data_IF_047523743303
#
_entry.id   IF_047523743303
#
_cell.length_a   1.000
_cell.length_b   1.000
_cell.length_c   1.000
_cell.angle_alpha   90.00
_cell.angle_beta   90.00
_cell.angle_gamma   90.00
#
_symmetry.space_group_name_H-M   'P 1'
#
loop_
_entity.id
_entity.type
_entity.pdbx_description
1 polymer ?
#
# COMPACT_ATOMS: atom_id res chain seq x y z
N UNK A 1 -20.76 -9.15 24.05
CA UNK A 1 -20.96 -7.59 23.55
C UNK A 1 -20.33 -6.98 24.99
N UNK A 2 -19.51 -6.25 24.85
CA UNK A 2 -18.88 -5.38 26.51
C UNK A 2 -19.75 -4.57 26.63
N UNK A 3 -20.15 -3.87 27.74
CA UNK A 3 -20.59 -2.25 27.88
C UNK A 3 -19.59 -1.38 26.97
N UNK A 4 -18.21 -1.32 27.28
CA UNK A 4 -17.03 -0.47 26.64
C UNK A 4 -17.24 -0.95 25.23
N UNK A 5 -17.41 -1.91 24.19
CA UNK A 5 -17.73 -1.98 23.23
C UNK A 5 -19.03 -1.23 22.68
N UNK A 6 -20.00 -0.89 23.36
CA UNK A 6 -20.84 -0.15 22.99
C UNK A 6 -20.97 1.30 23.15
N UNK A 7 -20.05 1.49 23.92
CA UNK A 7 -19.41 3.07 24.04
C UNK A 7 -18.51 3.77 23.01
N UNK A 8 -17.41 2.98 23.08
CA UNK A 8 -16.58 2.88 21.86
C UNK A 8 -17.25 3.56 20.72
N UNK A 9 -18.49 2.82 20.11
CA UNK A 9 -19.58 2.84 18.92
C UNK A 9 -19.97 4.26 18.84
N UNK A 10 -20.83 4.30 20.53
CA UNK A 10 -21.77 5.65 19.96
C UNK A 10 -20.48 6.80 20.12
N UNK A 11 -19.44 6.87 20.80
CA UNK A 11 -18.31 8.57 20.55
C UNK A 11 -17.56 8.50 19.07
N UNK A 12 -17.87 7.34 18.57
CA UNK A 12 -16.91 7.29 16.62
C UNK A 12 -18.16 7.25 15.87
N UNK A 13 -19.88 7.20 15.99
CA UNK A 13 -20.51 6.90 15.08
C UNK A 13 -20.52 8.48 13.89
N UNK A 14 -20.30 9.33 14.61
CA UNK A 14 -19.84 10.71 13.64
C UNK A 14 -19.02 10.30 12.13
N UNK A 15 -18.20 9.79 12.55
CA UNK A 15 -16.69 9.19 11.56
C UNK A 15 -17.28 8.17 10.82
N UNK A 16 -18.66 7.30 11.13
CA UNK A 16 -18.76 5.88 10.40
C UNK A 16 -18.80 6.12 8.62
N UNK A 17 -19.96 7.05 8.78
CA UNK A 17 -20.24 7.22 7.27
C UNK A 17 -19.34 7.63 6.24
N UNK A 18 -18.05 8.51 6.71
CA UNK A 18 -16.66 8.91 5.99
C UNK A 18 -15.66 7.97 6.23
N UNK A 19 -15.85 6.90 6.70
CA UNK A 19 -14.82 6.07 7.11
C UNK A 19 -14.82 5.29 5.70
N UNK A 20 -13.90 4.81 5.25
CA UNK A 20 -13.31 3.79 4.34
C UNK A 20 -12.95 2.46 4.72
N UNK A 21 -13.87 1.21 5.05
CA UNK A 21 -13.42 0.03 5.45
C UNK A 21 -12.65 -0.07 4.57
N UNK A 22 -13.24 -0.12 3.52
CA UNK A 22 -12.34 -1.07 2.48
C UNK A 22 -11.10 -0.46 1.71
N UNK A 23 -10.79 0.54 2.82
CA UNK A 23 -9.19 1.18 2.09
C UNK A 23 -8.17 0.18 3.32
N UNK A 24 -8.87 0.02 4.53
CA UNK A 24 -7.88 -0.96 5.62
C UNK A 24 -6.91 -2.00 5.08
N UNK A 25 -5.75 -2.04 5.45
CA UNK A 25 -4.94 -3.18 5.25
C UNK A 25 -5.09 -4.46 5.58
N UNK A 26 -6.71 -4.87 6.22
CA UNK A 26 -7.03 -6.21 6.93
C UNK A 26 -9.00 -6.17 6.59
N UNK A 27 -9.16 -5.52 5.22
CA UNK A 27 -10.22 -5.61 4.97
C UNK A 27 -10.38 -6.33 4.12
N UNK A 28 -11.45 -6.92 3.93
CA UNK A 28 -11.66 -8.75 2.64
C UNK A 28 -11.79 -7.59 1.50
N UNK A 29 -11.83 -6.38 1.15
CA UNK A 29 -11.63 -5.67 0.10
C UNK A 29 -10.48 -5.72 -0.57
N UNK A 30 -9.34 -5.90 0.35
CA UNK A 30 -8.12 -5.90 0.24
C UNK A 30 -7.74 -7.43 -1.09
N UNK A 31 -6.96 -7.33 -1.69
CA UNK A 31 -6.64 -8.60 -2.94
C UNK A 31 -6.04 -9.18 -1.91
N UNK A 32 -6.06 -10.47 -1.52
CA UNK A 32 -5.22 -11.10 -0.50
C UNK A 32 -3.76 -11.76 -0.71
N UNK A 33 -3.66 -11.84 -2.09
CA UNK A 33 -2.88 -12.34 -2.91
C UNK A 33 -1.67 -11.67 -3.45
N UNK A 34 -2.34 -9.97 -2.70
CA UNK A 34 -1.42 -8.94 -2.80
C UNK A 34 -0.29 -8.71 -2.36
N UNK A 35 0.69 -9.62 -1.97
CA UNK A 35 1.16 -9.49 -1.25
C UNK A 35 2.84 -9.93 -1.65
N UNK A 36 4.03 -9.53 -1.12
CA UNK A 36 5.35 -10.18 -1.84
C UNK A 36 5.70 -11.63 -2.11
N UNK A 37 5.66 -12.15 -2.99
CA UNK A 37 6.35 -13.34 -3.11
C UNK A 37 7.46 -13.78 -2.06
N UNK A 38 7.43 -15.40 -1.64
CA UNK A 38 8.79 -15.44 -0.75
C UNK A 38 10.38 -15.47 -1.48
N UNK A 39 10.76 -14.63 -1.03
CA UNK A 39 12.14 -14.39 -1.37
C UNK A 39 12.63 -13.29 -2.32
N UNK A 40 11.45 -12.74 -2.78
CA UNK A 40 11.32 -11.33 -3.35
C UNK A 40 11.54 -10.23 -2.63
N UNK A 41 11.72 -9.45 -3.26
CA UNK A 41 12.23 -7.47 -2.81
C UNK A 41 12.58 -7.64 -1.27
N UNK A 42 13.80 -8.62 -1.27
CA UNK A 42 14.21 -9.20 0.36
C UNK A 42 14.76 -7.51 0.98
N UNK A 43 15.81 -7.17 -0.04
CA UNK A 43 16.60 -6.28 0.09
C UNK A 43 15.68 -4.36 0.45
N UNK A 44 14.07 -4.26 -0.03
CA UNK A 44 13.68 -3.26 0.39
C UNK A 44 12.56 -3.44 2.17
N UNK A 45 12.24 -4.93 1.37
CA UNK A 45 11.51 -5.35 2.56
C UNK A 45 12.34 -5.22 3.73
N UNK A 46 13.75 -6.25 4.10
CA UNK A 46 14.63 -5.31 4.97
C UNK A 46 14.90 -4.28 5.68
N UNK A 47 15.27 -3.20 4.66
CA UNK A 47 15.26 -1.65 4.76
C UNK A 47 13.87 -0.76 5.32
N UNK A 48 12.43 -1.43 5.14
CA UNK A 48 11.44 -0.93 5.69
C UNK A 48 11.56 -1.70 6.89
N UNK A 49 11.45 -2.88 7.31
CA UNK A 49 11.94 -3.61 8.79
C UNK A 49 12.79 -2.73 9.30
N UNK A 50 13.73 -2.63 9.18
CA UNK A 50 14.75 -1.98 10.01
C UNK A 50 14.36 -0.58 10.25
N UNK A 51 13.61 0.21 9.69
CA UNK A 51 13.19 1.51 9.68
C UNK A 51 11.83 1.53 10.63
N UNK A 52 10.77 0.51 10.35
CA UNK A 52 9.72 -0.13 10.92
C UNK A 52 10.32 0.03 12.90
N UNK A 53 11.39 -1.10 12.82
CA UNK A 53 11.55 -1.39 14.28
C UNK A 53 12.90 -0.69 14.67
N UNK A 54 13.01 0.89 14.07
CA UNK A 54 13.99 1.54 15.11
C UNK A 54 13.27 2.46 15.82
N UNK A 55 12.48 2.38 17.08
CA UNK A 55 12.18 3.83 17.34
C UNK A 55 13.06 5.38 17.91
N UNK A 56 14.26 4.95 17.32
CA UNK A 56 15.21 6.34 17.21
C UNK A 56 15.74 6.53 15.72
N UNK A 57 14.85 6.27 15.07
CA UNK A 57 14.88 6.79 13.27
C UNK A 57 14.62 8.09 13.19
N UNK A 58 15.18 8.80 13.04
CA UNK A 58 15.39 10.13 12.48
C UNK A 58 14.54 10.28 11.54
N UNK A 59 14.21 9.85 10.33
CA UNK A 59 12.95 9.90 9.62
C UNK A 59 11.79 9.65 9.88
N UNK A 60 10.87 10.26 10.29
CA UNK A 60 9.60 9.94 10.46
C UNK A 60 8.73 9.64 9.11
N UNK A 61 9.24 10.20 7.91
CA UNK A 61 8.31 9.64 6.39
C UNK A 61 9.41 8.96 6.23
N UNK A 62 8.41 7.28 5.57
CA UNK A 62 9.53 6.66 4.50
C UNK A 62 8.69 6.27 3.50
N UNK A 63 9.12 7.20 2.07
CA UNK A 63 8.84 7.45 0.82
C UNK A 63 8.94 5.79 0.40
N UNK A 64 7.95 5.08 -0.22
CA UNK A 64 8.08 3.93 -1.53
C UNK A 64 7.64 4.54 -2.76
N UNK A 65 8.54 4.95 -4.11
CA UNK A 65 7.98 5.00 -5.03
C UNK A 65 8.42 4.35 -6.22
N UNK A 66 8.12 4.53 -7.71
CA UNK A 66 8.03 3.55 -8.48
C UNK A 66 7.10 4.00 -9.81
N UNK A 67 6.95 3.20 -10.74
CA UNK A 67 6.82 3.10 -11.94
C UNK A 67 5.15 2.24 -11.31
N UNK A 68 3.77 2.03 -12.29
CA UNK A 68 2.73 0.98 -12.74
C UNK A 68 3.52 -0.45 -12.30
N UNK A 69 2.92 -1.19 -11.94
CA UNK A 69 3.41 -2.66 -11.53
C UNK A 69 4.93 -3.03 -11.41
N UNK A 70 5.82 -2.16 -10.59
CA UNK A 70 6.59 -2.35 -9.84
C UNK A 70 6.70 -3.20 -8.21
N UNK A 71 5.36 -3.69 -8.29
CA UNK A 71 5.17 -4.27 -6.82
C UNK A 71 4.81 -3.45 -5.53
N UNK A 72 4.92 -1.88 -5.61
CA UNK A 72 4.39 -0.76 -4.45
C UNK A 72 3.86 -1.24 -3.40
N UNK A 73 2.48 -1.87 -3.77
CA UNK A 73 1.54 -2.05 -3.07
C UNK A 73 1.69 -3.65 -2.53
N UNK A 74 2.17 -4.51 -2.97
CA UNK A 74 2.46 -5.94 -2.83
C UNK A 74 3.19 -5.64 -1.39
N UNK A 75 4.66 -5.15 -1.45
CA UNK A 75 5.76 -4.19 -0.41
C UNK A 75 4.87 -3.93 0.37
N UNK A 76 3.60 -3.01 0.60
CA UNK A 76 2.87 -1.90 1.68
C UNK A 76 2.02 -3.05 2.55
N UNK A 77 1.54 -4.31 1.76
CA UNK A 77 0.80 -4.72 2.10
C UNK A 77 1.58 -5.92 2.60
N UNK A 78 2.52 -6.32 2.59
CA UNK A 78 3.37 -7.11 2.84
C UNK A 78 3.82 -7.01 4.77
N UNK A 79 4.40 -5.54 4.38
CA UNK A 79 5.12 -5.01 5.93
C UNK A 79 3.78 -5.10 7.05
N UNK A 80 2.24 -4.57 6.54
CA UNK A 80 1.01 -3.99 6.86
C UNK A 80 0.86 -5.24 7.66
N UNK A 81 0.92 -6.55 7.38
CA UNK A 81 0.82 -8.20 7.55
C UNK A 81 1.73 -8.31 8.00
N UNK A 82 2.40 -8.28 8.19
CA UNK A 82 4.01 -8.76 9.12
C UNK A 82 4.03 -7.96 10.17
N UNK A 83 4.01 -6.30 10.58
CA UNK A 83 3.64 -5.95 11.35
C UNK A 83 2.81 -5.67 12.51
N UNK A 84 1.92 -6.34 11.64
CA UNK A 84 -0.13 -6.04 12.03
C UNK A 84 0.01 -4.97 13.42
N UNK A 85 -1.16 -4.96 14.15
CA UNK A 85 -1.88 -3.88 14.64
C UNK A 85 -0.54 -4.41 16.29
N UNK A 86 -0.33 -3.79 17.13
CA UNK A 86 -0.73 -1.80 16.97
C UNK A 86 0.09 -1.63 16.20
N UNK A 87 1.63 -1.78 15.78
CA UNK A 87 2.73 -1.29 15.20
C UNK A 87 2.45 -0.73 13.83
N UNK A 88 1.79 -1.04 12.71
CA UNK A 88 0.89 -0.18 12.23
C UNK A 88 -0.37 0.32 12.25
N UNK A 89 -0.68 1.08 13.38
CA UNK A 89 -1.37 2.49 13.78
C UNK A 89 -2.32 2.47 12.56
N UNK A 90 -2.12 3.14 11.52
CA UNK A 90 -3.30 3.02 10.81
C UNK A 90 -3.13 2.77 9.46
N UNK A 91 -4.23 2.36 8.46
CA UNK A 91 -3.85 2.07 6.64
C UNK A 91 -4.58 2.92 5.76
N UNK A 92 -4.51 3.43 4.94
CA UNK A 92 -5.34 3.58 4.00
C UNK A 92 -4.64 3.04 2.50
N UNK A 93 -5.46 2.22 1.88
CA UNK A 93 -4.52 1.87 0.87
C UNK A 93 -6.11 1.70 -0.39
N UNK A 94 -5.26 3.25 -1.13
CA UNK A 94 -5.93 3.94 -2.01
C UNK A 94 -6.46 2.69 -3.32
N UNK A 95 -7.18 3.14 -4.30
CA UNK A 95 -7.63 1.79 -5.28
C UNK A 95 -8.32 2.84 -6.08
N UNK A 96 -7.84 3.82 -7.42
CA UNK A 96 -8.58 4.35 -8.29
C UNK A 96 -9.96 4.04 -8.71
N UNK A 97 -10.23 2.43 -8.95
CA UNK A 97 -11.80 2.36 -9.84
C UNK A 97 -12.57 1.90 -8.03
N UNK A 98 -12.29 2.18 -7.07
CA UNK A 98 -12.96 1.79 -5.95
C UNK A 98 -13.48 3.73 -5.31
N UNK A 99 -14.86 3.75 -4.98
CA UNK A 99 -15.31 5.63 -5.21
C UNK A 99 -15.09 5.51 -3.40
N UNK A 100 -15.14 4.67 -2.58
CA UNK A 100 -14.88 4.94 -1.59
C UNK A 100 -13.43 4.83 -0.76
N UNK A 101 -12.28 4.28 -1.60
CA UNK A 101 -10.69 4.33 -2.05
C UNK A 101 -10.25 5.58 -2.52
N UNK A 102 -10.84 6.28 -3.37
CA UNK A 102 -9.98 6.95 -4.76
C UNK A 102 -10.78 8.55 -3.73
N UNK A 103 -11.27 8.51 -2.96
CA UNK A 103 -11.77 9.50 -1.80
C UNK A 103 -10.87 10.34 -1.08
N UNK A 104 -10.06 11.53 -1.32
CA UNK A 104 -9.21 11.74 -0.63
C UNK A 104 -9.58 12.23 0.52
N UNK A 105 -11.11 12.62 0.69
CA UNK A 105 -11.64 13.39 2.07
C UNK A 105 -11.75 12.35 2.83
N UNK A 106 -11.60 11.15 2.66
CA UNK A 106 -12.36 9.74 3.63
C UNK A 106 -10.61 9.67 4.27
N UNK A 107 -9.75 9.91 3.88
CA UNK A 107 -8.07 9.54 4.56
C UNK A 107 -8.05 10.10 5.94
N UNK A 108 -8.65 10.97 6.25
CA UNK A 108 -8.31 11.14 7.81
C UNK A 108 -9.09 10.85 8.31
N UNK A 109 -10.33 10.92 8.15
CA UNK A 109 -11.71 10.44 9.03
C UNK A 109 -11.35 8.57 9.09
N UNK A 110 -10.98 8.21 8.00
CA UNK A 110 -10.40 6.89 8.32
C UNK A 110 -9.16 6.26 9.07
N UNK A 111 -8.10 7.26 9.55
CA UNK A 111 -7.00 7.05 10.11
C UNK A 111 -7.42 6.94 11.48
N UNK A 112 -8.17 8.44 11.64
CA UNK A 112 -8.55 9.04 12.74
C UNK A 112 -9.49 7.50 13.94
N UNK A 113 -10.09 6.84 12.99
CA UNK A 113 -11.36 6.50 13.21
C UNK A 113 -10.46 4.58 13.68
N UNK A 114 -9.38 4.52 12.66
CA UNK A 114 -8.37 3.17 13.39
C UNK A 114 -7.51 3.48 14.52
N UNK A 115 -7.21 4.80 14.66
CA UNK A 115 -6.66 5.32 15.96
C UNK A 115 -7.24 5.29 16.80
N UNK A 116 -8.40 6.01 17.16
CA UNK A 116 -9.08 5.83 17.98
C UNK A 116 -9.92 4.07 18.17
N UNK A 117 -10.11 3.53 18.05
CA UNK A 117 -10.15 1.67 17.90
C UNK A 117 -8.49 1.63 18.59
N UNK A 118 -7.67 1.35 18.67
CA UNK A 118 -6.52 1.17 19.17
C UNK A 118 -5.51 2.30 20.62
N UNK A 119 -5.99 2.98 20.38
CA UNK A 119 -5.62 4.34 21.41
C UNK A 119 -6.57 5.36 22.03
N UNK A 120 -6.71 4.82 23.23
CA UNK A 120 -8.03 5.25 24.34
C UNK A 120 -7.93 6.99 24.30
N UNK A 121 -6.65 7.50 24.00
CA UNK A 121 -6.10 8.60 24.26
C UNK A 121 -6.31 9.47 23.03
N UNK A 122 -6.57 8.88 21.41
CA UNK A 122 -6.93 9.62 20.56
C UNK A 122 -8.24 9.49 20.06
N UNK A 123 -9.16 7.88 21.24
CA UNK A 123 -10.96 7.96 21.19
C UNK A 123 -11.24 9.44 21.83
N UNK A 124 -10.72 9.37 23.29
CA UNK A 124 -11.25 10.24 23.85
C UNK A 124 -11.36 11.51 23.14
N UNK A 125 -10.16 12.38 22.35
CA UNK A 125 -10.02 13.33 21.59
C UNK A 125 -11.01 13.51 20.33
N UNK A 126 -11.14 12.56 19.56
CA UNK A 126 -11.54 12.49 18.70
C UNK A 126 -13.11 12.34 18.70
N UNK A 127 -13.76 11.72 20.03
CA UNK A 127 -14.96 11.75 20.08
C UNK A 127 -15.37 13.42 20.78
N UNK A 128 -14.57 13.99 21.32
CA UNK A 128 -14.37 15.76 21.85
C UNK A 128 -14.83 16.26 20.83
N UNK A 129 -13.94 16.04 19.65
CA UNK A 129 -14.18 16.98 18.29
C UNK A 129 -15.18 16.87 17.64
N UNK A 130 -15.42 15.69 17.67
CA UNK A 130 -16.77 15.59 16.81
C UNK A 130 -18.02 15.91 17.51
N UNK A 131 -18.33 16.25 19.03
CA UNK A 131 -19.04 16.73 20.09
C UNK A 131 -19.13 17.92 19.73
N UNK A 132 -17.97 19.12 19.08
CA UNK A 132 -18.13 20.30 19.25
C UNK A 132 -18.33 20.84 17.81
N UNK A 133 -17.58 19.49 16.79
CA UNK A 133 -17.58 20.10 15.40
C UNK A 133 -18.43 18.67 14.72
N UNK A 134 -19.66 18.47 14.33
CA UNK A 134 -20.41 17.43 14.03
C UNK A 134 -19.82 17.39 12.42
N UNK A 135 -19.73 18.32 12.09
CA UNK A 135 -19.74 18.36 10.04
C UNK A 135 -18.01 18.73 9.84
N UNK A 136 -17.39 18.09 10.98
CA UNK A 136 -15.97 17.94 11.16
C UNK A 136 -15.58 16.53 9.62
N UNK A 137 -16.33 15.77 10.05
CA UNK A 137 -16.03 14.25 8.86
C UNK A 137 -16.14 15.16 7.40
N UNK A 138 -16.96 16.82 6.87
CA UNK A 138 -17.39 17.04 6.04
C UNK A 138 -16.31 18.24 5.55
N UNK A 139 -15.39 18.55 6.58
CA UNK A 139 -14.44 19.50 6.26
C UNK A 139 -13.75 19.64 5.16
N UNK A 140 -12.38 20.42 5.43
CA UNK A 140 -11.09 20.35 4.23
C UNK A 140 -10.29 19.27 4.87
N UNK A 141 -9.33 18.59 4.33
CA UNK A 141 -8.51 17.26 4.82
C UNK A 141 -7.33 18.17 5.83
N UNK A 142 -6.78 19.27 5.69
CA UNK A 142 -6.28 19.77 6.54
C UNK A 142 -7.10 20.41 8.02
N UNK A 143 -8.11 20.31 7.93
CA UNK A 143 -9.11 20.92 9.10
C UNK A 143 -9.23 18.95 9.82
N UNK A 144 -9.47 18.45 8.87
CA UNK A 144 -9.79 16.77 9.50
C UNK A 144 -8.54 16.51 10.25
N UNK A 145 -7.48 16.68 9.47
CA UNK A 145 -6.08 16.45 10.25
C UNK A 145 -5.38 17.25 11.28
N UNK A 146 -5.93 18.67 11.81
CA UNK A 146 -5.63 18.95 12.58
C UNK A 146 -6.81 18.61 13.75
N UNK A 147 -7.69 18.82 13.95
CA UNK A 147 -9.21 18.21 14.71
C UNK A 147 -9.16 16.96 14.80
N UNK A 148 -8.15 15.71 14.50
CA UNK A 148 -8.75 14.13 14.40
C UNK A 148 -7.36 14.20 14.57
N UNK A 149 -6.19 14.44 14.13
CA UNK A 149 -5.10 14.08 14.29
C UNK A 149 -3.79 14.70 15.12
N UNK A 150 -4.11 15.78 14.86
CA UNK A 150 -3.21 16.77 15.91
C UNK A 150 -3.66 17.51 17.08
N UNK A 151 -3.66 16.62 18.21
CA UNK A 151 -4.07 17.31 19.68
C UNK A 151 -2.56 17.48 20.55
N UNK A 152 -1.97 18.74 20.88
CA UNK A 152 -1.13 18.73 21.50
C UNK A 152 -1.09 18.70 23.33
N UNK A 153 -2.53 18.67 23.52
CA UNK A 153 -2.16 17.33 24.93
C UNK A 153 -2.40 16.04 24.85
N UNK A 154 -3.02 15.46 24.32
CA UNK A 154 -2.83 14.19 23.93
C UNK A 154 -1.61 13.20 23.04
N UNK A 155 -0.67 14.26 22.16
CA UNK A 155 0.17 14.22 22.34
C UNK A 155 1.50 14.26 22.67
N UNK A 156 1.50 14.63 24.20
CA UNK A 156 2.45 14.39 25.06
C UNK A 156 2.05 12.76 25.69
N UNK A 157 0.89 12.56 25.93
CA UNK A 157 0.80 11.36 26.49
C UNK A 157 0.96 9.92 25.37
N UNK A 158 0.58 10.18 23.96
CA UNK A 158 0.62 9.21 23.22
C UNK A 158 2.33 8.74 23.02
N UNK A 159 3.32 10.30 22.84
CA UNK A 159 4.65 10.12 22.58
C UNK A 159 5.03 9.18 24.23
N UNK A 160 5.06 9.65 25.45
CA UNK A 160 5.39 8.86 26.58
C UNK A 160 4.89 7.12 26.43
N UNK A 161 3.36 7.04 25.92
CA UNK A 161 2.89 5.70 26.18
C UNK A 161 3.68 5.09 24.62
N UNK A 162 3.84 5.46 23.80
CA UNK A 162 3.74 4.85 22.73
C UNK A 162 5.20 4.97 21.67
N UNK A 163 6.34 5.81 22.89
CA UNK A 163 7.67 6.22 22.06
C UNK A 163 8.14 4.83 21.72
N UNK A 164 8.27 3.92 22.60
CA UNK A 164 9.36 2.70 21.97
C UNK A 164 8.21 1.54 20.71
N UNK A 165 6.63 1.96 21.28
CA UNK A 165 6.06 1.50 19.64
C UNK A 165 6.49 2.26 18.29
N UNK A 166 6.32 3.70 18.33
CA UNK A 166 6.87 4.40 17.10
C UNK A 166 5.65 4.13 16.07
N UNK A 167 4.59 4.54 16.34
CA UNK A 167 3.51 3.50 15.20
C UNK A 167 3.27 4.43 14.23
N UNK A 168 3.21 3.25 12.77
CA UNK A 168 3.58 3.91 11.39
C UNK A 168 1.54 3.71 10.97
N UNK A 169 1.45 4.86 10.47
CA UNK A 169 0.60 4.98 9.26
C UNK A 169 1.17 4.67 7.94
N UNK A 170 0.23 3.85 7.41
CA UNK A 170 0.58 3.50 5.86
C UNK A 170 -0.13 3.86 5.19
N UNK A 171 -0.30 5.05 4.09
CA UNK A 171 -0.93 5.15 2.84
C UNK A 171 -0.43 4.72 1.89
N UNK A 172 -1.01 3.32 1.31
CA UNK A 172 -0.12 3.14 0.00
C UNK A 172 -1.56 3.58 -1.49
N UNK A 173 -0.85 4.04 -2.53
CA UNK A 173 -1.77 4.60 -4.01
C UNK A 173 -2.31 6.09 -3.93
N UNK A 174 -0.98 6.81 -3.67
CA UNK A 174 -1.08 8.56 -3.35
C UNK A 174 -1.54 8.52 -4.55
N UNK A 175 -1.22 8.08 -5.81
CA UNK A 175 -1.77 8.32 -7.16
C UNK A 175 -2.89 8.09 -7.67
N UNK A 176 -3.83 7.21 -6.49
CA UNK A 176 -5.12 6.45 -6.97
C UNK A 176 -5.86 7.83 -6.43
N UNK A 177 -6.04 8.35 -5.55
CA UNK A 177 -6.47 9.42 -5.30
C UNK A 177 -7.41 10.16 -6.37
N UNK A 178 -8.39 10.55 -6.82
CA UNK A 178 -8.77 10.76 -7.82
C UNK A 178 -8.47 12.31 -7.92
N UNK A 179 -8.29 13.50 -6.89
CA UNK A 179 -8.43 14.35 -6.97
C UNK A 179 -6.32 15.18 -6.35
N UNK A 180 -5.48 15.70 -7.35
CA UNK A 180 -4.73 15.94 -7.30
C UNK A 180 -4.29 17.12 -5.79
N UNK A 181 -5.15 17.52 -6.25
CA UNK A 181 -5.08 19.32 -5.07
C UNK A 181 -5.33 18.66 -3.83
N UNK A 182 -6.57 17.84 -3.87
CA UNK A 182 -6.32 16.90 -2.22
C UNK A 182 -5.37 15.94 -2.02
N UNK A 183 -4.28 15.54 -2.94
CA UNK A 183 -3.15 15.05 -3.42
C UNK A 183 -2.08 15.85 -2.32
N UNK A 184 -1.69 17.10 -2.81
CA UNK A 184 -0.89 17.81 -2.24
C UNK A 184 -1.38 18.36 -0.99
N UNK A 185 -3.16 18.53 -0.54
CA UNK A 185 -3.22 18.98 0.48
C UNK A 185 -2.98 17.98 2.20
N UNK A 186 -3.19 17.03 1.79
CA UNK A 186 -3.37 15.94 2.66
C UNK A 186 -1.55 15.70 3.04
N UNK A 187 -0.79 15.53 1.73
CA UNK A 187 0.67 15.49 1.66
C UNK A 187 1.90 16.50 2.47
N UNK A 188 0.99 17.92 2.40
CA UNK A 188 1.44 19.38 3.28
C UNK A 188 1.07 18.89 4.35
N UNK A 189 0.28 18.71 4.66
CA UNK A 189 -0.27 18.51 6.46
C UNK A 189 0.77 17.08 7.13
N UNK A 190 0.57 16.41 6.33
CA UNK A 190 1.46 15.07 7.07
C UNK A 190 3.04 16.06 6.97
N UNK A 191 3.83 16.83 6.16
CA UNK A 191 4.55 16.92 5.88
C UNK A 191 5.09 18.09 7.12
N UNK A 192 4.38 18.90 7.08
CA UNK A 192 4.43 20.48 8.11
C UNK A 192 3.96 19.56 9.90
N UNK A 193 3.14 18.44 10.05
CA UNK A 193 2.92 18.13 10.99
C UNK A 193 4.28 17.14 11.42
N UNK A 194 5.37 16.56 10.46
CA UNK A 194 6.25 15.57 11.36
C UNK A 194 7.59 16.59 11.14
N UNK A 195 7.34 17.72 10.47
CA UNK A 195 8.80 19.04 11.31
C UNK A 195 8.57 19.32 12.48
N UNK A 196 7.70 18.91 13.56
CA UNK A 196 7.09 19.11 14.89
C UNK A 196 7.71 17.35 15.38
N UNK A 197 9.14 17.43 16.02
CA UNK A 197 9.72 16.11 17.10
C UNK A 197 8.69 15.83 17.62
N UNK A 198 7.75 16.79 18.51
CA UNK A 198 7.17 16.26 19.33
C UNK A 198 5.98 15.25 18.78
N UNK A 199 5.53 15.03 17.52
CA UNK A 199 4.25 14.49 16.33
C UNK A 199 4.63 13.05 16.53
N UNK A 200 3.93 11.98 17.13
CA UNK A 200 4.36 10.79 17.79
C UNK A 200 4.28 9.79 16.39
N UNK A 201 3.53 9.97 15.85
CA UNK A 201 3.66 8.74 14.61
C UNK A 201 4.53 9.01 13.25
N UNK A 202 4.63 8.31 12.95
CA UNK A 202 5.43 7.85 11.07
C UNK A 202 4.46 7.87 10.09
N UNK A 203 4.91 7.46 8.83
CA UNK A 203 4.44 7.59 7.71
C UNK A 203 5.30 6.58 6.57
N UNK A 204 4.12 5.70 6.14
CA UNK A 204 4.99 5.01 4.93
C UNK A 204 4.19 5.22 4.09
N UNK A 205 4.90 6.11 3.08
CA UNK A 205 3.66 6.97 2.11
C UNK A 205 4.03 6.31 0.63
N UNK A 206 3.53 5.61 -0.01
CA UNK A 206 4.15 4.53 -1.21
C UNK A 206 2.97 5.14 -2.86
N UNK A 207 3.46 5.82 -3.75
CA UNK A 207 3.22 6.29 -5.15
C UNK A 207 3.90 6.18 -5.88
N UNK A 208 3.34 6.04 -7.09
CA UNK A 208 3.90 7.04 -8.63
C UNK A 208 4.74 8.32 -7.95
N UNK A 209 6.10 8.43 -8.78
CA UNK A 209 6.36 10.04 -8.76
C UNK A 209 5.62 10.87 -9.37
N UNK A 210 4.52 10.82 -9.42
CA UNK A 210 3.86 12.12 -10.15
C UNK A 210 4.37 13.22 -10.13
N UNK A 211 4.75 14.31 -10.94
CA UNK A 211 5.40 15.20 -10.49
C UNK A 211 4.86 16.13 -9.68
N UNK A 212 3.78 16.61 -9.24
CA UNK A 212 2.98 17.05 -7.94
C UNK A 212 3.63 16.50 -6.75
N UNK A 213 3.36 15.03 -6.38
CA UNK A 213 3.19 13.98 -5.44
C UNK A 213 5.17 14.33 -4.93
N UNK A 214 5.94 13.97 -6.08
CA UNK A 214 7.38 14.27 -6.11
C UNK A 214 7.74 16.07 -5.45
N UNK A 215 7.60 16.76 -6.03
CA UNK A 215 7.40 18.41 -5.86
C UNK A 215 6.91 18.63 -4.33
N UNK A 216 6.09 18.07 -3.70
CA UNK A 216 5.21 18.05 -2.61
C UNK A 216 6.03 17.36 -1.29
N UNK A 217 6.59 16.31 -2.02
CA UNK A 217 7.74 15.46 -0.41
C UNK A 217 8.84 16.07 -0.86
N UNK A 218 9.40 16.40 -1.35
CA UNK A 218 10.61 17.20 -1.40
C UNK A 218 11.03 18.13 -0.83
N UNK A 219 9.44 19.06 -0.84
CA UNK A 219 9.46 20.15 0.04
C UNK A 219 9.05 19.75 1.67
N UNK A 220 9.21 19.05 2.12
CA UNK A 220 9.30 18.81 3.35
C UNK A 220 10.97 18.75 4.28
N UNK A 221 10.23 19.29 5.22
CA UNK A 221 11.66 19.90 5.83
C UNK A 221 12.34 18.79 7.06
N UNK A 222 12.28 18.03 7.15
CA UNK A 222 12.35 16.70 7.61
C UNK A 222 13.17 15.62 7.14
N UNK A 223 14.38 14.76 7.39
CA UNK A 223 14.47 13.92 7.17
C UNK A 223 13.64 12.70 6.71
N UNK A 224 13.86 12.13 4.91
CA UNK A 224 12.96 11.66 4.65
C UNK A 224 13.92 10.26 4.23
N UNK A 225 13.70 8.81 4.63
CA UNK A 225 13.83 7.61 3.81
C UNK A 225 13.09 7.51 2.63
N UNK A 226 14.01 7.70 1.38
CA UNK A 226 13.26 7.30 0.40
C UNK A 226 14.00 6.07 -0.57
N UNK A 227 13.22 5.57 -1.34
CA UNK A 227 13.41 4.42 -2.10
C UNK A 227 12.54 4.10 -3.42
N UNK A 228 13.13 4.42 -4.52
CA UNK A 228 12.57 4.53 -5.91
C UNK A 228 13.11 2.98 -6.49
N UNK A 229 11.64 1.83 -6.47
CA UNK A 229 11.91 0.55 -7.53
C UNK A 229 12.02 0.84 -8.55
N UNK A 230 12.13 1.47 -9.12
CA UNK A 230 12.94 1.82 -10.71
C UNK A 230 14.35 1.67 -10.80
N UNK A 231 15.22 2.21 -9.71
CA UNK A 231 16.35 2.43 -9.67
C UNK A 231 16.95 1.01 -8.92
N UNK A 232 16.19 -0.08 -8.92
CA UNK A 232 16.29 -1.28 -8.57
C UNK A 232 16.57 -2.25 -9.38
N UNK A 233 17.81 -2.91 -9.24
CA UNK A 233 18.38 -3.68 -10.54
C UNK A 233 17.54 -4.83 -9.78
N UNK A 234 16.92 -5.42 -9.32
CA UNK A 234 16.98 -6.72 -9.20
C UNK A 234 15.16 -6.96 -9.37
N UNK A 235 14.78 -6.36 -9.96
CA UNK A 235 12.72 -6.57 -10.56
C UNK A 235 13.10 -7.94 -11.15
N UNK A 236 14.47 -8.22 -11.95
CA UNK A 236 14.45 -9.27 -13.18
C UNK A 236 14.58 -10.53 -12.28
N UNK A 237 15.47 -10.89 -11.40
CA UNK A 237 15.63 -11.81 -10.35
C UNK A 237 14.57 -12.17 -9.37
N UNK A 238 13.88 -10.98 -9.22
CA UNK A 238 12.87 -11.46 -8.47
C UNK A 238 11.26 -12.30 -9.11
N UNK A 239 11.42 -11.49 -10.49
CA UNK A 239 10.36 -11.97 -11.54
C UNK A 239 10.67 -13.41 -11.64
N UNK A 240 12.36 -14.00 -12.27
CA UNK A 240 12.63 -15.05 -11.99
C UNK A 240 12.35 -16.09 -10.89
N UNK A 241 12.23 -15.83 -9.88
CA UNK A 241 12.29 -16.65 -8.76
C UNK A 241 10.85 -16.76 -8.07
N UNK A 242 9.68 -15.31 -8.88
CA UNK A 242 8.38 -15.43 -8.97
C UNK A 242 7.81 -17.24 -9.58
N UNK A 243 8.34 -16.47 -11.30
CA UNK A 243 7.92 -17.77 -12.43
C UNK A 243 7.99 -19.25 -11.40
N UNK A 244 9.58 -19.52 -11.90
CA UNK A 244 10.37 -20.58 -11.15
C UNK A 244 9.48 -21.34 -10.33
N UNK A 245 8.39 -20.81 -8.88
CA UNK A 245 7.99 -21.17 -8.23
C UNK A 245 6.66 -21.36 -8.44
N UNK A 246 5.95 -20.38 -9.18
CA UNK A 246 4.67 -20.48 -9.70
C UNK A 246 4.35 -21.97 -10.70
N UNK A 247 5.21 -21.62 -11.72
CA UNK A 247 5.43 -22.96 -13.05
C UNK A 247 5.72 -24.18 -11.90
N UNK A 248 6.20 -24.26 -11.12
CA UNK A 248 6.35 -25.43 -10.10
C UNK A 248 5.21 -26.06 -9.29
N UNK A 249 4.80 -25.08 -8.80
CA UNK A 249 3.21 -24.98 -8.31
C UNK A 249 2.20 -25.75 -9.09
N UNK A 250 2.22 -24.52 -10.03
CA UNK A 250 1.23 -25.10 -11.66
C UNK A 250 1.57 -26.88 -11.84
N UNK A 251 2.92 -27.19 -12.14
CA UNK A 251 3.23 -28.57 -12.67
C UNK A 251 3.20 -29.62 -12.43
N UNK A 252 3.05 -29.38 -10.41
CA UNK A 252 2.73 -30.12 -8.87
C UNK A 252 1.27 -30.24 -9.00
N UNK A 253 0.49 -29.29 -9.81
CA UNK A 253 -1.18 -29.46 -9.48
C UNK A 253 -1.07 -30.05 -10.96
N UNK A 254 -0.95 -29.87 -12.17
CA UNK A 254 -1.63 -30.01 -13.29
C UNK A 254 -0.77 -31.78 -13.61
N UNK A 255 -0.08 -32.74 -12.54
CA UNK A 255 0.55 -33.59 -13.05
C UNK A 255 1.99 -33.42 -14.13
N UNK A 256 2.36 -32.35 -14.36
CA UNK A 256 3.20 -32.08 -15.02
C UNK A 256 4.93 -32.69 -15.05
N UNK A 257 5.53 -32.54 -15.97
CA UNK A 257 7.05 -32.75 -15.51
C UNK A 257 7.50 -31.34 -14.79
N UNK A 258 8.12 -31.75 -13.87
CA UNK A 258 8.61 -30.85 -12.82
C UNK A 258 9.58 -29.64 -13.55
N UNK A 259 10.39 -30.06 -14.55
CA UNK A 259 11.05 -28.83 -15.17
C UNK A 259 10.40 -28.35 -16.17
N UNK A 260 8.86 -28.25 -16.03
CA UNK A 260 8.33 -27.21 -17.34
C UNK A 260 7.97 -26.14 -16.71
N UNK A 261 7.93 -25.33 -17.09
CA UNK A 261 8.10 -24.86 -18.48
C UNK A 261 9.59 -25.39 -19.27
N UNK A 262 10.33 -25.16 -18.48
CA UNK A 262 11.86 -24.84 -18.66
C UNK A 262 12.24 -23.76 -18.73
N UNK A 263 13.92 -23.07 -18.80
CA UNK A 263 14.72 -22.16 -18.52
C UNK A 263 14.42 -21.02 -19.67
N UNK A 264 14.30 -21.37 -20.73
CA UNK A 264 14.43 -20.49 -21.87
C UNK A 264 13.19 -20.31 -22.06
N UNK A 265 11.86 -20.46 -21.66
CA UNK A 265 10.40 -20.26 -21.15
C UNK A 265 10.06 -19.17 -20.63
N UNK A 266 11.28 -19.31 -19.32
CA UNK A 266 10.87 -18.62 -18.28
C UNK A 266 11.93 -17.29 -18.71
N UNK A 267 13.05 -17.09 -19.81
CA UNK A 267 13.74 -16.20 -19.55
C UNK A 267 13.10 -15.29 -20.87
N UNK A 268 12.27 -15.81 -21.58
CA UNK A 268 11.50 -14.86 -22.39
C UNK A 268 10.43 -14.42 -21.82
N UNK A 269 9.45 -15.23 -20.63
CA UNK A 269 8.56 -13.96 -19.89
C UNK A 269 9.21 -13.09 -19.17
N UNK A 270 10.13 -13.60 -18.59
CA UNK A 270 11.39 -12.38 -18.11
C UNK A 270 11.58 -10.98 -18.64
N UNK A 271 11.91 -11.33 -20.53
CA UNK A 271 12.06 -10.72 -21.28
C UNK A 271 11.16 -9.73 -21.38
N UNK A 272 10.18 -10.27 -21.90
CA UNK A 272 8.59 -9.32 -22.07
C UNK A 272 7.96 -8.56 -20.96
N UNK A 273 8.13 -8.81 -19.75
CA UNK A 273 8.16 -8.26 -18.49
C UNK A 273 9.05 -7.18 -17.92
N UNK A 274 9.90 -6.90 -18.73
CA UNK A 274 10.82 -5.66 -18.58
C UNK A 274 10.03 -5.09 -17.18
N UNK A 275 10.76 -5.85 -16.31
CA UNK A 275 10.83 -5.37 -15.00
C UNK A 275 9.80 -5.36 -14.25
N UNK A 276 8.46 -5.48 -14.95
CA UNK A 276 7.35 -5.19 -14.06
C UNK A 276 6.68 -6.40 -13.96
N UNK A 277 6.39 -6.35 -12.96
CA UNK A 277 5.42 -7.48 -12.22
C UNK A 277 4.10 -7.90 -13.26
N UNK A 278 3.43 -6.61 -13.51
CA UNK A 278 2.05 -7.36 -14.07
C UNK A 278 2.36 -8.17 -15.03
N UNK A 279 2.59 -8.06 -15.71
CA UNK A 279 3.25 -9.34 -17.29
C UNK A 279 3.17 -10.40 -16.30
N UNK A 280 4.24 -11.11 -15.93
CA UNK A 280 4.73 -12.49 -15.55
C UNK A 280 2.98 -12.85 -14.25
N UNK A 281 2.66 -11.78 -13.57
CA UNK A 281 1.60 -12.77 -12.75
C UNK A 281 0.32 -12.83 -13.68
N UNK A 282 -0.09 -12.05 -14.49
CA UNK A 282 -1.33 -12.52 -15.33
C UNK A 282 -0.90 -13.95 -15.84
N UNK A 283 0.09 -14.25 -16.62
CA UNK A 283 0.78 -14.87 -17.70
C UNK A 283 0.71 -16.20 -16.61
N UNK A 284 0.91 -16.17 -15.13
CA UNK A 284 0.79 -17.16 -14.07
C UNK A 284 -0.99 -17.93 -13.73
N UNK A 285 -1.63 -16.41 -13.72
CA UNK A 285 -3.05 -16.32 -13.85
C UNK A 285 -3.63 -17.24 -14.68
N UNK A 286 -3.00 -16.92 -15.76
CA UNK A 286 -3.83 -17.26 -17.22
C UNK A 286 -3.18 -19.06 -17.03
N UNK A 287 -2.27 -19.15 -17.09
CA UNK A 287 -2.03 -20.78 -17.18
C UNK A 287 -2.15 -21.49 -15.84
N UNK A 288 -2.14 -20.93 -14.88
CA UNK A 288 -2.57 -21.90 -13.91
C UNK A 288 -4.12 -21.66 -13.41
N UNK A 289 -5.08 -21.54 -13.99
CA UNK A 289 -6.50 -21.54 -13.96
C UNK A 289 -7.04 -22.81 -14.29
N UNK A 290 -7.44 -23.47 -12.87
CA UNK A 290 -7.40 -24.74 -12.89
C UNK A 290 -8.62 -25.42 -13.91
N UNK A 291 -10.12 -24.99 -14.54
CA UNK A 291 -10.59 -24.94 -15.27
C UNK A 291 -9.95 -25.71 -16.78
N UNK A 292 -8.54 -24.96 -16.91
CA UNK A 292 -7.72 -25.47 -18.15
C UNK A 292 -6.61 -25.74 -18.29
N UNK A 293 -6.27 -26.74 -19.24
CA UNK A 293 -4.58 -27.52 -19.23
C UNK A 293 -3.70 -26.42 -19.02
N UNK A 294 -2.25 -26.08 -18.86
CA UNK A 294 -1.60 -25.41 -18.69
C UNK A 294 -0.71 -24.93 -19.47
N UNK A 295 -0.47 -26.29 -19.94
CA UNK A 295 0.20 -26.32 -21.70
C UNK A 295 -0.44 -25.44 -22.61
N UNK A 296 -1.33 -25.83 -22.41
CA UNK A 296 -2.09 -24.93 -23.88
C UNK A 296 -2.30 -23.84 -23.49
N UNK A 297 -2.60 -23.31 -22.29
CA UNK A 297 -2.81 -22.12 -22.49
C UNK A 297 -1.83 -20.90 -22.16
N UNK A 298 -0.34 -21.61 -21.82
CA UNK A 298 1.67 -21.33 -22.04
C UNK A 298 1.35 -21.55 -23.52
N UNK A 299 0.89 -22.16 -24.31
CA UNK A 299 1.48 -22.05 -25.69
C UNK A 299 0.33 -21.27 -26.56
N UNK A 300 -0.14 -20.73 -25.86
CA UNK A 300 -1.44 -19.59 -26.50
C UNK A 300 -0.30 -18.07 -26.03
N UNK A 301 -0.24 -18.13 -24.87
CA UNK A 301 1.08 -17.10 -24.31
C UNK A 301 2.30 -16.49 -25.16
N UNK A 302 2.99 -17.70 -25.50
CA UNK A 302 3.88 -18.03 -26.05
C UNK A 302 3.66 -17.43 -27.86
N UNK A 303 2.57 -18.06 -28.31
CA UNK A 303 2.13 -17.73 -29.89
C UNK A 303 1.67 -16.29 -29.73
N UNK A 304 1.65 -15.39 -28.95
CA UNK A 304 1.33 -13.76 -28.87
C UNK A 304 2.06 -12.79 -29.98
N UNK A 305 1.49 -12.63 -30.67
CA UNK A 305 2.05 -11.39 -31.19
C UNK A 305 2.18 -10.61 -30.93
N UNK A 306 3.61 -9.89 -30.22
CA UNK A 306 3.91 -9.16 -29.70
C UNK A 306 3.68 -8.05 -31.02
N UNK A 307 3.27 -6.48 -29.96
CA UNK A 307 3.64 -5.09 -30.93
C UNK A 307 4.32 -5.37 -31.28
N UNK A 308 4.83 -4.19 -32.40
CA UNK A 308 6.16 -3.61 -32.64
C UNK A 308 6.95 -3.14 -31.87
N UNK A 309 6.01 -2.05 -30.94
CA UNK A 309 6.67 -1.70 -29.75
C UNK A 309 6.70 -2.00 -28.32
N UNK A 310 8.08 -2.75 -27.90
CA UNK A 310 8.34 -3.61 -26.66
C UNK A 310 7.86 -2.64 -25.75
N UNK A 311 6.53 -2.19 -25.16
CA UNK A 311 6.70 -1.36 -23.90
C UNK A 311 5.49 -2.25 -23.43
N UNK A 312 5.92 -2.39 -21.75
CA UNK A 312 5.06 -3.03 -21.05
C UNK A 312 3.61 -2.95 -21.06
N UNK A 313 2.83 -1.39 -21.50
CA UNK A 313 2.00 -1.44 -21.44
C UNK A 313 0.87 -1.87 -23.03
N UNK A 314 1.70 -1.70 -23.85
CA UNK A 314 1.46 -2.53 -24.95
C UNK A 314 1.80 -4.27 -25.28
N UNK A 315 2.26 -4.24 -24.37
CA UNK A 315 2.38 -5.96 -24.06
C UNK A 315 0.84 -6.42 -23.41
N UNK A 316 0.74 -5.35 -21.99
CA UNK A 316 0.04 -5.87 -20.96
C UNK A 316 -1.67 -5.61 -21.56
N UNK A 317 -1.32 -5.07 -23.05
CA UNK A 317 -3.38 -4.43 -23.59
C UNK A 317 -3.14 -5.84 -24.66
N UNK A 318 -2.24 -5.84 -25.55
CA UNK A 318 -2.32 -7.37 -26.22
C UNK A 318 -2.80 -8.41 -25.77
N UNK A 319 -1.96 -8.82 -24.04
CA UNK A 319 -2.47 -9.80 -23.52
C UNK A 319 -3.91 -9.48 -22.72
N UNK A 320 -4.50 -8.46 -22.43
CA UNK A 320 -5.81 -8.58 -22.14
C UNK A 320 -6.81 -8.47 -23.27
N UNK A 321 -6.58 -8.37 -24.54
CA UNK A 321 -7.30 -8.32 -25.68
C UNK A 321 -7.24 -10.27 -26.24
N UNK A 322 -6.39 -11.00 -25.75
CA UNK A 322 -6.44 -12.30 -26.46
C UNK A 322 -6.54 -13.35 -25.21
N UNK A 323 -7.02 -12.65 -23.82
CA UNK A 323 -6.60 -13.54 -22.61
C UNK A 323 -8.05 -13.13 -22.06
N UNK A 324 -9.13 -12.09 -21.94
CA UNK A 324 -10.23 -11.73 -21.80
C UNK A 324 -11.07 -11.25 -22.98
#
# INVERSE_FOLDING_TARGET
YSLFDLIIRQDLEGLKESVSFDAQFDSSAQDPDRQCHPGTRQNVLKRLRDWFDNPSSTERIFWLYGPAGAGKSAIAQTIARTHARPKVAASFFFFRSDVNRNDGNRLFTTLAYQLALSMPEIRDHVAHSLFKRPDLPRTSVETQFEQLLLAPAVIVDIIKKYQELAPVIIIDGVDECTDEKIQRQFLKVIGDAVADDRFPLRFLIVSRPEVHIEQTIRRFQTPILAIDLADLNDANRDIEKYLVDEFSRIASEQVLDPTWPGQEIIDDIIYKSSGNFIFASLVIRFVGDPDFFAKTQLEIVLNMKLPTTMSPFAILDQLFLEIL
#
